data_IF_354805754086
#
_entry.id   IF_354805754086
#
_cell.length_a   1.000
_cell.length_b   1.000
_cell.length_c   1.000
_cell.angle_alpha   90.00
_cell.angle_beta   90.00
_cell.angle_gamma   90.00
#
_symmetry.space_group_name_H-M   'P 1'
#
loop_
_entity.id
_entity.type
_entity.pdbx_description
1 polymer ?
#
# COMPACT_ATOMS: atom_id res chain seq x y z
N UNK A 1 -14.74 -40.42 -32.67
CA UNK A 1 -15.00 -39.53 -32.51
C UNK A 1 -15.44 -38.86 -31.67
N UNK A 2 -15.16 -38.85 -30.52
CA UNK A 2 -16.17 -38.17 -29.09
C UNK A 2 -14.79 -37.86 -27.78
N UNK A 3 -14.14 -37.15 -27.86
CA UNK A 3 -13.23 -36.86 -27.01
C UNK A 3 -12.35 -35.43 -27.13
N UNK A 4 -13.51 -34.35 -27.38
CA UNK A 4 -12.17 -33.46 -27.66
C UNK A 4 -13.65 -31.88 -27.54
N UNK A 5 -14.19 -32.27 -26.05
CA UNK A 5 -15.24 -31.19 -25.43
C UNK A 5 -15.03 -31.09 -23.83
N UNK A 6 -13.78 -31.76 -23.46
CA UNK A 6 -13.89 -31.30 -21.47
C UNK A 6 -12.57 -30.45 -21.21
N UNK A 7 -11.99 -29.66 -22.07
CA UNK A 7 -10.54 -29.45 -21.61
C UNK A 7 -10.57 -27.86 -21.66
N UNK A 8 -11.74 -27.19 -22.00
CA UNK A 8 -12.18 -25.25 -22.41
C UNK A 8 -12.70 -25.14 -21.15
N UNK A 9 -13.31 -25.49 -20.12
CA UNK A 9 -14.01 -25.12 -19.13
C UNK A 9 -13.02 -24.69 -17.30
N UNK A 10 -11.64 -25.36 -17.90
CA UNK A 10 -11.07 -25.79 -16.19
C UNK A 10 -9.70 -24.19 -16.46
N UNK A 11 -9.77 -23.23 -17.58
CA UNK A 11 -8.98 -22.11 -17.30
C UNK A 11 -9.50 -20.53 -16.95
N UNK A 12 -11.15 -21.19 -16.98
CA UNK A 12 -11.83 -19.87 -15.77
C UNK A 12 -12.06 -19.58 -14.56
N UNK A 13 -10.98 -20.65 -13.81
CA UNK A 13 -11.52 -20.45 -12.20
C UNK A 13 -10.42 -20.14 -11.52
N UNK A 14 -9.44 -19.83 -12.24
CA UNK A 14 -8.41 -19.45 -11.35
C UNK A 14 -8.17 -17.99 -10.96
N UNK A 15 -8.76 -17.02 -11.77
CA UNK A 15 -8.63 -15.08 -11.32
C UNK A 15 -9.38 -14.91 -10.76
N UNK A 16 -9.47 -15.59 -9.69
CA UNK A 16 -9.97 -14.44 -8.18
C UNK A 16 -8.42 -14.02 -8.06
N UNK A 17 -8.14 -12.72 -9.00
CA UNK A 17 -6.80 -11.86 -8.93
C UNK A 17 -7.13 -11.61 -7.54
N UNK A 18 -5.84 -11.56 -6.56
CA UNK A 18 -5.86 -11.06 -5.64
C UNK A 18 -5.75 -8.85 -6.45
N UNK A 19 -6.66 -8.52 -5.77
CA UNK A 19 -7.14 -7.07 -6.33
C UNK A 19 -5.46 -6.34 -6.76
N UNK A 20 -5.15 -6.29 -7.62
CA UNK A 20 -4.17 -5.44 -8.54
C UNK A 20 -3.59 -4.63 -7.60
N UNK A 21 -2.75 -3.64 -7.64
CA UNK A 21 -2.31 -2.66 -6.64
C UNK A 21 -2.67 -1.42 -7.75
N UNK A 22 -2.93 -0.18 -6.81
CA UNK A 22 -3.80 0.93 -7.85
C UNK A 22 -2.72 1.63 -7.99
N UNK A 23 -1.50 0.92 -7.64
CA UNK A 23 0.16 2.25 -7.94
C UNK A 23 0.07 1.62 -8.75
N UNK A 24 0.91 2.19 -10.11
CA UNK A 24 1.61 1.84 -11.06
C UNK A 24 3.46 1.40 -10.87
N UNK A 25 4.43 0.54 -11.37
CA UNK A 25 5.67 0.53 -11.14
C UNK A 25 6.29 0.04 -9.50
N UNK A 26 5.72 0.32 -8.77
CA UNK A 26 6.06 -0.27 -7.51
C UNK A 26 6.93 -1.01 -7.23
N UNK A 27 7.49 -1.97 -7.99
CA UNK A 27 8.64 -2.99 -8.06
C UNK A 27 9.52 -2.09 -8.62
N UNK A 28 9.72 -0.92 -9.35
CA UNK A 28 10.68 -0.02 -9.73
C UNK A 28 11.75 -0.56 -11.30
N UNK A 29 10.82 -1.55 -12.25
CA UNK A 29 11.81 -2.32 -13.02
C UNK A 29 11.71 -1.27 -14.38
N UNK A 30 10.49 -0.51 -13.93
CA UNK A 30 10.28 0.67 -15.21
C UNK A 30 11.07 1.81 -14.54
N UNK A 31 11.68 2.94 -15.86
CA UNK A 31 12.34 4.15 -15.36
C UNK A 31 11.38 4.92 -14.44
N UNK A 32 11.97 5.91 -14.21
CA UNK A 32 10.93 6.86 -13.63
C UNK A 32 10.25 8.09 -14.70
N UNK A 33 9.29 7.83 -15.03
CA UNK A 33 9.03 8.60 -15.72
C UNK A 33 7.35 9.60 -16.23
N UNK A 34 6.63 10.14 -16.72
CA UNK A 34 5.53 10.40 -16.72
C UNK A 34 4.54 9.27 -16.68
N UNK A 35 5.01 8.51 -17.52
CA UNK A 35 3.89 7.04 -17.78
C UNK A 35 3.90 6.33 -16.44
N UNK A 36 5.31 6.43 -15.85
CA UNK A 36 5.24 5.07 -14.61
C UNK A 36 5.13 5.94 -13.17
N UNK A 37 4.41 7.13 -13.56
CA UNK A 37 3.84 7.79 -12.50
C UNK A 37 4.41 8.20 -10.75
N UNK A 38 5.63 8.12 -11.18
CA UNK A 38 6.65 8.53 -9.85
C UNK A 38 7.37 9.56 -10.11
N UNK A 39 7.24 10.79 -9.10
CA UNK A 39 7.79 11.69 -9.01
C UNK A 39 8.80 11.85 -8.29
N UNK A 40 10.05 11.90 -8.44
CA UNK A 40 11.44 12.62 -7.63
C UNK A 40 11.00 14.01 -7.21
N UNK A 41 11.48 14.19 -5.68
CA UNK A 41 11.02 15.62 -5.68
C UNK A 41 12.01 16.01 -4.23
N UNK A 42 12.28 17.37 -3.73
CA UNK A 42 13.22 17.47 -2.83
C UNK A 42 14.06 17.78 -3.14
N UNK A 43 15.45 18.61 -2.16
CA UNK A 43 16.95 18.39 -2.52
C UNK A 43 17.71 17.39 -3.06
N UNK A 44 17.69 16.05 -2.26
CA UNK A 44 18.11 14.93 -2.44
C UNK A 44 16.67 14.11 -2.72
N UNK A 45 16.70 14.22 -3.99
CA UNK A 45 15.49 12.92 -4.22
C UNK A 45 16.47 11.56 -3.68
N UNK A 46 15.60 10.76 -4.02
CA UNK A 46 16.00 8.74 -4.04
C UNK A 46 16.13 8.80 -5.61
N UNK A 47 16.67 7.98 -5.69
CA UNK A 47 17.29 6.74 -7.29
C UNK A 47 16.64 5.79 -7.47
N UNK A 48 16.39 5.30 -8.46
CA UNK A 48 16.23 4.01 -9.02
C UNK A 48 17.61 3.62 -8.84
N UNK A 49 17.97 2.43 -8.70
CA UNK A 49 19.27 1.75 -8.36
C UNK A 49 18.79 -0.07 -8.35
N UNK A 50 20.05 -0.40 -9.11
CA UNK A 50 20.39 -1.89 -9.53
C UNK A 50 21.64 -2.48 -8.37
N UNK A 51 22.05 -1.47 -7.11
CA UNK A 51 22.70 -2.54 -6.63
C UNK A 51 22.12 -3.34 -5.17
N UNK A 52 21.04 -3.30 -4.99
CA UNK A 52 20.00 -3.79 -4.59
C UNK A 52 18.58 -4.13 -4.26
N UNK A 53 17.80 -4.99 -4.80
CA UNK A 53 16.39 -5.38 -4.68
C UNK A 53 15.81 -6.64 -3.91
N UNK A 54 14.79 -6.42 -3.86
CA UNK A 54 14.06 -7.81 -3.03
C UNK A 54 13.55 -8.32 -4.29
N UNK A 55 12.85 -8.15 -4.94
CA UNK A 55 12.77 -8.96 -6.69
C UNK A 55 12.94 -8.26 -7.90
N UNK A 56 13.32 -8.61 -8.88
CA UNK A 56 13.61 -8.37 -10.02
C UNK A 56 15.01 -8.11 -9.71
N UNK A 57 15.26 -6.82 -10.51
CA UNK A 57 16.70 -6.32 -10.77
C UNK A 57 16.78 -4.91 -9.79
N UNK A 58 15.88 -4.24 -9.90
CA UNK A 58 15.34 -2.64 -9.45
C UNK A 58 14.95 -2.62 -7.99
N UNK A 59 15.59 -1.55 -7.74
CA UNK A 59 14.78 -0.73 -6.03
C UNK A 59 14.93 1.04 -6.74
N UNK A 60 14.02 1.30 -5.25
CA UNK A 60 14.48 2.58 -4.79
C UNK A 60 15.20 2.75 -3.94
N UNK A 61 16.45 3.54 -4.19
CA UNK A 61 17.69 4.18 -3.31
C UNK A 61 17.26 5.27 -2.70
N UNK A 62 17.62 5.76 -1.57
CA UNK A 62 17.46 6.74 -1.03
C UNK A 62 18.99 6.92 0.50
N UNK A 63 19.86 7.69 0.08
CA UNK A 63 20.73 7.94 0.70
C UNK A 63 21.17 9.02 0.76
N UNK A 64 21.04 9.58 2.24
CA UNK A 64 21.23 10.91 2.48
C UNK A 64 22.28 11.19 3.47
N UNK A 65 23.12 11.95 3.76
CA UNK A 65 24.45 12.12 4.32
C UNK A 65 24.19 14.19 4.65
N UNK A 66 24.81 14.53 5.85
CA UNK A 66 24.36 15.75 6.50
C UNK A 66 25.56 16.36 6.55
N UNK A 67 26.21 16.90 5.89
CA UNK A 67 27.57 17.83 5.83
C UNK A 67 27.57 19.23 6.70
N UNK A 68 26.36 19.89 6.30
CA UNK A 68 26.83 21.75 6.64
C UNK A 68 25.40 21.71 7.81
N UNK A 69 24.69 21.14 8.08
CA UNK A 69 23.94 21.70 9.37
C UNK A 69 22.32 21.80 8.37
N UNK A 70 22.67 21.76 7.46
CA UNK A 70 21.12 22.10 6.76
C UNK A 70 20.49 20.33 6.64
N UNK A 71 18.69 20.66 6.94
CA UNK A 71 17.76 19.41 6.40
C UNK A 71 18.50 19.00 5.19
N UNK A 72 18.60 17.94 5.02
CA UNK A 72 18.33 17.35 3.40
C UNK A 72 16.95 15.96 3.62
N UNK A 73 16.64 16.41 2.52
CA UNK A 73 14.84 15.12 2.57
C UNK A 73 14.82 14.50 0.55
N UNK A 74 14.79 13.51 0.96
CA UNK A 74 14.31 13.20 -0.51
C UNK A 74 12.76 12.60 -0.48
N UNK A 75 12.11 12.88 -1.24
CA UNK A 75 11.10 12.74 -1.73
C UNK A 75 10.33 11.91 -2.82
N UNK A 76 9.66 10.43 -2.87
CA UNK A 76 8.79 9.65 -3.66
C UNK A 76 7.55 9.84 -3.54
N UNK A 77 6.91 10.24 -4.83
CA UNK A 77 4.91 10.69 -5.11
C UNK A 77 4.96 9.81 -5.86
N UNK A 78 3.69 9.24 -5.70
CA UNK A 78 2.78 8.61 -6.53
C UNK A 78 1.38 9.31 -6.67
N UNK A 79 0.28 9.59 -7.60
CA UNK A 79 -0.68 10.07 -7.47
C UNK A 79 -1.59 9.41 -8.51
N UNK A 80 -2.60 9.03 -7.41
CA UNK A 80 -3.75 8.11 -8.29
C UNK A 80 -5.51 8.40 -8.30
N UNK A 81 -5.56 8.84 -9.51
CA UNK A 81 -6.57 9.63 -9.71
C UNK A 81 -7.52 9.01 -9.65
N UNK A 82 -7.54 7.86 -10.64
CA UNK A 82 -8.69 6.88 -10.31
C UNK A 82 -8.54 5.36 -9.91
N UNK A 83 -9.41 4.55 -9.46
CA UNK A 83 -9.12 3.30 -8.67
C UNK A 83 -9.46 3.10 -7.02
N UNK A 84 -9.94 4.15 -6.64
CA UNK A 84 -10.11 4.39 -5.28
C UNK A 84 -10.84 4.33 -5.40
N UNK A 85 -12.23 3.57 -4.33
CA UNK A 85 -13.46 3.39 -4.17
C UNK A 85 -13.61 4.13 -2.38
N UNK A 86 -14.41 5.22 -2.36
CA UNK A 86 -14.80 5.70 -0.78
C UNK A 86 -15.29 4.44 0.14
N UNK A 87 -15.21 5.25 0.89
CA UNK A 87 -15.45 4.51 2.12
C UNK A 87 -14.65 2.89 2.62
N UNK A 88 -14.05 2.27 1.09
CA UNK A 88 -13.39 0.92 1.35
C UNK A 88 -12.03 1.23 2.29
N UNK A 89 -11.67 0.33 2.58
CA UNK A 89 -9.73 0.20 2.82
C UNK A 89 -9.46 -0.51 2.01
N UNK A 90 -7.58 -0.44 2.38
CA UNK A 90 -6.98 -0.66 1.70
C UNK A 90 -5.45 -0.70 2.78
N UNK A 91 -4.95 -1.25 2.14
CA UNK A 91 -3.38 -2.38 2.42
C UNK A 91 -2.22 -1.51 2.13
N UNK A 92 -1.37 -0.74 3.03
CA UNK A 92 -0.64 -0.74 1.80
C UNK A 92 1.03 -1.27 2.26
N UNK A 93 1.98 -1.93 1.68
CA UNK A 93 2.86 -2.83 1.80
C UNK A 93 4.38 -2.76 0.87
N UNK A 94 4.95 -2.90 1.47
CA UNK A 94 6.23 -2.49 0.71
C UNK A 94 7.67 -3.20 1.27
N UNK A 95 8.49 -3.62 0.84
CA UNK A 95 9.70 -3.89 1.10
C UNK A 95 11.36 -2.76 1.35
N UNK A 96 11.60 -2.92 2.33
CA UNK A 96 12.37 -2.40 2.98
C UNK A 96 13.59 -2.52 3.05
N UNK A 97 15.26 -2.40 3.16
CA UNK A 97 16.44 -3.16 3.89
C UNK A 97 17.45 -1.20 4.64
N UNK A 98 17.49 -1.60 5.29
CA UNK A 98 18.25 -0.32 5.91
C UNK A 98 19.41 -0.91 5.91
N UNK A 99 20.11 0.17 5.23
CA UNK A 99 21.75 0.24 5.31
C UNK A 99 22.86 0.50 6.29
N UNK A 100 21.96 1.93 6.49
CA UNK A 100 22.48 2.83 7.48
C UNK A 100 21.11 3.67 7.75
N UNK A 101 20.45 3.54 9.31
CA UNK A 101 20.29 4.10 10.36
C UNK A 101 20.86 5.39 11.38
N UNK A 102 21.49 6.28 10.57
CA UNK A 102 22.25 6.70 11.07
C UNK A 102 21.46 8.24 12.15
N UNK A 103 22.58 9.06 12.84
CA UNK A 103 21.96 10.05 13.56
C UNK A 103 20.73 10.83 13.02
N UNK A 104 19.63 11.28 13.45
CA UNK A 104 18.84 12.50 13.13
C UNK A 104 18.36 12.03 11.90
N UNK A 105 18.15 11.08 11.21
CA UNK A 105 17.34 9.87 10.19
C UNK A 105 15.83 9.62 10.31
N UNK A 106 15.03 10.19 9.89
CA UNK A 106 13.94 9.99 9.72
C UNK A 106 13.29 8.90 7.79
N UNK A 107 12.05 8.26 8.28
CA UNK A 107 11.86 7.89 7.32
C UNK A 107 10.18 7.99 7.32
N UNK A 108 9.11 8.39 6.23
CA UNK A 108 7.91 8.54 6.95
C UNK A 108 7.09 7.72 5.22
N UNK A 109 5.81 7.68 5.47
CA UNK A 109 5.03 7.71 4.27
C UNK A 109 3.78 8.84 4.46
N UNK A 110 3.14 9.36 4.00
CA UNK A 110 1.65 10.24 3.91
C UNK A 110 0.78 9.89 2.64
N UNK A 111 -0.03 9.79 3.17
CA UNK A 111 -1.72 9.42 2.09
C UNK A 111 -2.20 10.51 2.28
N UNK A 112 -2.38 11.25 0.99
CA UNK A 112 -3.56 12.47 0.81
C UNK A 112 -4.57 11.28 0.13
N UNK A 113 -5.91 11.57 0.77
CA UNK A 113 -7.31 11.18 -0.33
C UNK A 113 -7.78 12.27 -1.22
N UNK A 114 -7.84 11.78 -2.60
CA UNK A 114 -8.45 13.27 -3.38
C UNK A 114 -9.88 12.52 -3.65
N UNK A 115 -10.46 13.50 -4.67
CA UNK A 115 -11.67 13.42 -5.23
C UNK A 115 -11.38 14.25 -6.02
N UNK A 116 -12.00 14.42 -7.27
CA UNK A 116 -12.38 15.40 -8.64
C UNK A 116 -12.25 16.96 -7.77
N UNK A 117 -13.11 17.27 -6.68
CA UNK A 117 -12.78 18.59 -6.10
C UNK A 117 -11.94 18.65 -5.33
N UNK A 118 -10.75 18.04 -5.20
CA UNK A 118 -9.88 17.91 -4.40
C UNK A 118 -9.29 17.05 -3.65
N UNK A 119 -8.20 17.20 -2.25
CA UNK A 119 -8.22 16.93 -1.53
C UNK A 119 -9.86 17.04 -0.23
N UNK A 120 -9.96 15.15 0.01
CA UNK A 120 -11.24 14.81 1.06
C UNK A 120 -10.27 14.38 2.53
N UNK A 121 -9.02 13.89 2.74
CA UNK A 121 -8.78 13.82 3.62
C UNK A 121 -7.17 13.15 3.86
N UNK A 122 -6.71 12.96 4.76
CA UNK A 122 -5.04 12.52 4.97
C UNK A 122 -4.71 11.75 6.15
N UNK A 123 -3.66 10.75 5.80
CA UNK A 123 -3.05 10.25 6.75
C UNK A 123 -1.57 10.93 6.85
N UNK A 124 -1.54 11.96 7.72
CA UNK A 124 0.02 12.00 7.75
C UNK A 124 0.95 11.74 7.92
N UNK A 125 1.85 12.30 7.76
CA UNK A 125 3.24 11.99 7.92
C UNK A 125 3.67 10.61 9.29
N UNK A 126 3.80 9.86 9.10
CA UNK A 126 3.76 8.72 9.57
C UNK A 126 5.23 8.01 9.61
N UNK A 127 5.91 7.69 10.85
CA UNK A 127 7.14 7.17 10.74
C UNK A 127 6.83 5.44 10.01
N UNK A 128 7.87 4.89 9.49
CA UNK A 128 8.23 3.15 9.38
C UNK A 128 9.58 3.09 9.63
N UNK A 129 9.81 1.80 9.92
CA UNK A 129 11.12 1.25 10.00
C UNK A 129 11.22 0.22 9.45
N UNK A 130 12.39 -0.24 9.38
CA UNK A 130 12.90 -1.62 8.24
C UNK A 130 13.79 -2.38 9.43
N UNK A 131 14.30 -3.33 8.53
CA UNK A 131 15.85 -3.88 9.15
C UNK A 131 17.41 -3.85 8.08
N UNK A 132 17.68 -4.62 8.81
CA UNK A 132 19.41 -5.05 8.13
C UNK A 132 19.00 -6.00 6.74
N UNK A 133 18.39 -6.38 6.95
CA UNK A 133 17.50 -7.26 5.68
C UNK A 133 16.25 -6.97 5.27
N UNK A 134 15.98 -7.62 4.01
CA UNK A 134 14.33 -7.10 3.56
C UNK A 134 13.53 -7.51 4.28
N UNK A 135 12.76 -6.62 4.85
CA UNK A 135 11.13 -6.76 6.29
C UNK A 135 10.32 -6.01 5.21
N UNK A 136 9.37 -6.57 5.12
CA UNK A 136 7.98 -6.33 4.87
C UNK A 136 7.57 -5.35 6.00
N UNK A 137 6.96 -4.08 5.32
CA UNK A 137 6.15 -3.09 6.05
C UNK A 137 4.94 -3.94 5.36
N UNK A 138 4.06 -3.56 6.74
CA UNK A 138 2.36 -3.86 5.96
C UNK A 138 1.59 -3.07 7.03
N UNK A 139 0.57 -2.08 6.42
CA UNK A 139 -0.11 -0.89 7.30
C UNK A 139 -1.29 -1.18 6.81
N UNK A 140 -2.28 -2.26 7.44
CA UNK A 140 -3.79 -2.67 7.00
C UNK A 140 -4.46 -1.21 7.54
N UNK A 141 -5.78 -1.82 6.51
CA UNK A 141 -6.91 -1.37 6.61
C UNK A 141 -7.32 0.48 6.86
N UNK A 142 -6.10 0.93 6.08
CA UNK A 142 -6.51 2.48 5.74
C UNK A 142 -7.86 2.78 4.84
N UNK A 143 -8.91 3.82 5.71
CA UNK A 143 -10.04 3.93 5.28
C UNK A 143 -10.14 5.07 4.20
N UNK A 144 -10.32 5.21 3.19
CA UNK A 144 -10.63 5.99 2.44
C UNK A 144 -11.93 6.84 2.39
N UNK A 145 -12.09 8.00 3.01
CA UNK A 145 -13.06 9.09 2.54
C UNK A 145 -13.81 8.35 1.33
N UNK A 146 -15.66 8.41 2.28
CA UNK A 146 -16.61 7.81 1.11
C UNK A 146 -16.56 8.81 0.11
N UNK A 147 -15.93 10.19 -0.37
CA UNK A 147 -16.25 10.49 -1.42
C UNK A 147 -14.74 10.54 -2.42
N UNK A 148 -13.70 9.89 -1.54
CA UNK A 148 -12.25 9.56 -2.37
C UNK A 148 -12.69 8.82 -3.50
N UNK A 149 -12.72 9.48 -4.85
CA UNK A 149 -11.78 8.42 -6.28
C UNK A 149 -10.20 7.86 -6.64
N UNK A 150 -9.42 8.73 -5.53
CA UNK A 150 -7.98 9.06 -5.87
C UNK A 150 -7.43 8.89 -4.43
N UNK A 151 -5.59 9.08 -4.80
CA UNK A 151 -4.89 9.01 -3.80
C UNK A 151 -3.62 9.93 -4.04
N UNK A 152 -2.94 10.47 -3.03
CA UNK A 152 -1.38 10.88 -3.11
C UNK A 152 -0.45 10.15 -2.12
N UNK A 153 -0.07 8.98 -2.66
CA UNK A 153 1.19 8.47 -1.77
C UNK A 153 2.40 9.03 -2.03
N UNK A 154 3.31 9.60 -0.88
CA UNK A 154 4.39 10.19 -0.29
C UNK A 154 5.67 9.57 0.30
N UNK A 155 6.75 8.98 -0.18
CA UNK A 155 7.66 8.50 0.80
C UNK A 155 8.57 9.67 0.96
N UNK A 156 8.91 9.89 2.10
CA UNK A 156 9.60 11.03 2.52
C UNK A 156 11.19 10.41 3.55
N UNK A 157 12.38 10.60 2.72
CA UNK A 157 13.33 10.76 3.94
C UNK A 157 13.80 12.30 3.85
N UNK A 158 14.67 11.74 5.29
CA UNK A 158 15.34 13.43 6.05
C UNK A 158 16.23 13.05 7.06
N UNK A 159 17.20 13.76 6.94
CA UNK A 159 18.01 14.14 7.90
C UNK A 159 17.70 15.77 8.56
N UNK A 160 18.08 15.29 10.15
CA UNK A 160 17.45 17.41 10.51
C UNK A 160 18.90 17.79 10.59
N UNK A 161 18.70 19.06 10.44
CA UNK A 161 19.53 20.00 10.81
C UNK A 161 20.93 19.56 11.59
N UNK A 162 21.40 18.25 11.66
CA UNK A 162 22.57 18.36 12.06
C UNK A 162 23.58 17.66 11.26
N UNK A 163 24.95 18.03 11.83
CA UNK A 163 26.09 18.11 11.10
C UNK A 163 26.06 16.36 11.43
N UNK A 164 26.76 15.61 10.58
CA UNK A 164 26.85 14.22 9.90
C UNK A 164 25.39 13.29 10.46
N UNK A 165 24.61 14.17 10.36
CA UNK A 165 23.11 13.17 10.22
C UNK A 165 23.26 12.40 8.94
N UNK A 166 22.84 11.27 8.99
CA UNK A 166 22.92 10.22 7.82
C UNK A 166 21.70 9.39 7.84
N UNK A 167 21.21 8.46 6.70
CA UNK A 167 20.55 7.61 6.46
C UNK A 167 20.77 6.57 5.09
N UNK A 168 20.36 5.70 4.96
CA UNK A 168 20.13 4.93 3.09
C UNK A 168 19.77 3.51 3.74
N UNK A 169 18.98 3.62 2.67
CA UNK A 169 17.32 2.65 2.67
C UNK A 169 17.58 2.12 0.94
N UNK A 170 16.87 0.88 0.96
CA UNK A 170 16.73 0.70 -0.29
C UNK A 170 15.03 0.01 -0.14
N UNK A 171 14.22 0.57 -0.93
CA UNK A 171 12.56 0.12 -1.04
C UNK A 171 11.87 -0.43 -2.13
N UNK A 172 11.30 -1.54 -2.15
CA UNK A 172 10.52 -2.64 -3.29
C UNK A 172 9.44 -2.72 -3.03
N UNK A 173 8.52 -3.18 -4.05
CA UNK A 173 7.54 -3.44 -4.52
C UNK A 173 6.30 -3.19 -3.64
N UNK A 174 6.17 -1.51 -3.44
CA UNK A 174 5.13 -0.98 -2.86
C UNK A 174 3.95 -1.21 -3.92
N UNK A 175 2.50 -1.71 -2.87
CA UNK A 175 1.63 -1.75 -3.37
C UNK A 175 0.45 -1.01 -2.38
N UNK A 176 -0.54 -0.66 -3.20
CA UNK A 176 -1.75 -0.24 -2.56
C UNK A 176 -3.12 -1.13 -2.84
N UNK A 177 -3.44 -2.09 -2.15
CA UNK A 177 -4.55 -3.14 -2.84
C UNK A 177 -5.86 -2.78 -1.57
N UNK A 178 -6.53 -3.17 -2.27
CA UNK A 178 -8.19 -3.05 -1.21
C UNK A 178 -8.11 -4.20 -0.45
N UNK A 179 -8.25 -4.11 0.73
CA UNK A 179 -8.38 -5.02 2.03
C UNK A 179 -9.42 -6.43 1.80
N UNK A 180 -8.68 -7.54 1.79
CA UNK A 180 -8.97 -8.78 1.66
C UNK A 180 -9.49 -9.19 3.38
N UNK A 181 -10.62 -9.06 2.68
CA UNK A 181 -11.65 -9.47 4.37
C UNK A 181 -11.95 -11.29 3.92
N UNK A 182 -11.26 -12.22 3.11
CA UNK A 182 -11.86 -13.37 3.13
C UNK A 182 -11.75 -14.51 4.00
N UNK A 183 -10.66 -13.67 5.30
CA UNK A 183 -10.21 -14.71 6.37
C UNK A 183 -11.88 -14.32 7.19
N UNK A 184 -12.23 -13.43 7.48
CA UNK A 184 -12.75 -12.79 8.22
C UNK A 184 -14.58 -13.44 7.74
N UNK A 185 -14.43 -13.27 6.59
CA UNK A 185 -15.78 -14.19 5.97
C UNK A 185 -15.83 -15.81 5.57
N UNK A 186 -14.76 -16.42 5.50
CA UNK A 186 -14.74 -17.89 6.25
C UNK A 186 -14.73 -18.02 7.44
N UNK A 187 -14.32 -17.37 8.45
CA UNK A 187 -14.99 -17.32 9.32
C UNK A 187 -16.37 -16.95 10.22
N UNK A 188 -16.91 -16.24 9.95
CA UNK A 188 -18.13 -15.94 9.80
C UNK A 188 -19.18 -17.26 9.56
N UNK A 189 -18.82 -17.70 8.08
CA UNK A 189 -19.50 -18.62 7.69
C UNK A 189 -19.59 -20.13 8.39
N UNK A 190 -18.09 -20.52 9.00
CA UNK A 190 -17.75 -21.75 9.81
C UNK A 190 -18.64 -21.62 11.01
N UNK A 191 -18.39 -20.34 11.80
CA UNK A 191 -19.55 -19.73 12.91
C UNK A 191 -20.94 -19.48 13.18
N UNK A 192 -21.63 -19.25 11.27
CA UNK A 192 -23.07 -19.03 11.37
C UNK A 192 -23.17 -19.96 10.31
N UNK A 193 -23.81 -20.99 10.29
CA UNK A 193 -24.45 -22.15 9.40
C UNK A 193 -25.54 -21.14 8.57
N UNK A 194 -26.78 -20.68 9.12
CA UNK A 194 -27.26 -19.91 8.91
C UNK A 194 -27.44 -19.03 7.37
N UNK A 195 -26.27 -18.16 7.78
CA UNK A 195 -25.77 -17.31 6.68
C UNK A 195 -25.44 -17.80 5.66
N UNK A 196 -24.18 -19.13 5.90
CA UNK A 196 -23.77 -19.84 4.76
C UNK A 196 -25.03 -20.48 3.91
N UNK A 197 -26.30 -21.29 4.18
CA UNK A 197 -27.68 -21.43 4.00
C UNK A 197 -28.34 -20.29 3.15
N UNK A 198 -28.40 -19.27 3.91
CA UNK A 198 -29.22 -17.90 3.26
C UNK A 198 -28.72 -17.64 2.02
N UNK A 199 -27.03 -17.54 1.85
CA UNK A 199 -25.97 -17.42 0.50
C UNK A 199 -25.88 -18.55 -0.36
N UNK A 200 -26.40 -19.44 -0.07
CA UNK A 200 -26.60 -20.77 -0.87
C UNK A 200 -27.84 -20.71 -1.46
N UNK A 201 -28.74 -20.36 -0.88
CA UNK A 201 -30.42 -19.76 -1.06
C UNK A 201 -30.52 -18.40 -1.87
N UNK A 202 -29.77 -18.27 -1.95
CA UNK A 202 -29.62 -16.66 -2.79
C UNK A 202 -30.01 -15.52 -2.15
N UNK A 203 -30.27 -15.70 -0.82
CA UNK A 203 -31.29 -14.80 0.19
C UNK A 203 -30.84 -13.88 0.70
N UNK A 204 -29.01 -13.81 0.64
CA UNK A 204 -28.33 -13.03 1.06
C UNK A 204 -26.92 -13.15 -0.04
N UNK A 205 -26.50 -12.04 -0.66
CA UNK A 205 -24.94 -11.92 -1.28
C UNK A 205 -24.06 -11.98 -0.64
N UNK A 206 -23.18 -12.39 -1.30
CA UNK A 206 -21.58 -12.48 -0.59
C UNK A 206 -21.25 -10.63 0.24
N UNK A 207 -21.97 -9.98 -0.97
CA UNK A 207 -21.48 -8.63 -0.50
C UNK A 207 -21.69 -8.24 0.39
N UNK A 208 -23.32 -8.48 0.24
CA UNK A 208 -23.85 -7.64 1.51
C UNK A 208 -23.44 -8.42 3.17
N UNK A 209 -22.68 -9.73 2.82
CA UNK A 209 -22.03 -10.27 4.25
C UNK A 209 -20.89 -9.53 4.94
N UNK A 210 -19.85 -9.06 3.61
CA UNK A 210 -18.54 -8.40 2.98
C UNK A 210 -18.72 -7.00 3.85
N UNK A 211 -20.16 -6.12 3.66
CA UNK A 211 -20.34 -5.03 3.97
C UNK A 211 -20.29 -5.13 5.64
N UNK A 212 -21.13 -5.95 6.05
CA UNK A 212 -21.63 -5.95 7.32
C UNK A 212 -20.31 -6.83 8.02
N UNK A 213 -19.23 -6.88 7.75
CA UNK A 213 -17.89 -7.68 8.17
C UNK A 213 -17.13 -6.09 8.19
N UNK A 214 -17.09 -5.38 7.23
CA UNK A 214 -16.16 -4.27 7.51
C UNK A 214 -17.26 -2.77 8.62
N UNK A 215 -18.42 -3.07 8.28
CA UNK A 215 -19.15 -2.03 9.67
C UNK A 215 -18.46 -2.01 10.55
N UNK A 216 -18.47 -3.46 11.10
CA UNK A 216 -18.53 -4.56 12.75
C UNK A 216 -16.81 -3.81 13.01
N UNK A 217 -16.08 -3.99 11.89
CA UNK A 217 -14.86 -3.76 12.00
C UNK A 217 -14.19 -2.37 12.78
N UNK A 218 -15.43 -1.07 11.85
CA UNK A 218 -15.40 0.18 12.19
C UNK A 218 -15.77 0.70 13.78
N UNK A 219 -16.90 0.15 13.79
CA UNK A 219 -17.75 -0.09 15.42
C UNK A 219 -16.15 -0.35 16.57
N UNK A 220 -15.74 -1.42 16.13
CA UNK A 220 -14.38 -1.76 16.95
C UNK A 220 -13.34 -0.99 16.83
N UNK A 221 -13.01 0.05 16.06
CA UNK A 221 -11.77 0.44 15.69
C UNK A 221 -12.53 1.98 16.45
N UNK A 222 -13.45 2.34 16.36
CA UNK A 222 -14.04 3.45 17.27
C UNK A 222 -14.31 3.52 18.66
N UNK A 223 -14.57 1.96 18.89
CA UNK A 223 -14.61 1.74 20.58
C UNK A 223 -12.90 2.44 21.51
N UNK A 224 -12.44 1.47 20.26
CA UNK A 224 -10.53 1.23 20.64
C UNK A 224 -9.86 2.68 20.76
N UNK A 225 -10.43 3.98 20.42
CA UNK A 225 -10.01 5.30 19.92
C UNK A 225 -10.70 6.33 21.07
N UNK A 226 -11.61 5.50 21.71
CA UNK A 226 -12.49 6.44 22.98
C UNK A 226 -12.01 5.87 24.46
N UNK A 227 -11.11 5.27 24.44
CA UNK A 227 -11.20 4.34 25.44
C UNK A 227 -9.25 4.45 25.67
#
# INVERSE_FOLDING_TARGET
MKYLLFISAFYYLTHLAAADSVLINGSFEDDFNDKNGWILASNLPPVRSDKEAHSGKYSLHSKLKNEFALPNEGHLIQSVNNGIIGGEKYDLTFWIKEVDYGVSYVQQYMINWVSEAGPVGNIGLTNFKGGKNWTKVSIPKLTAPNNATGLRLMFRFVTGAIKGGSGEVFIDNIAIKRSDYTKEYNKLLKTNPSIAKAIKEGKISKEKVLSGIRSREEEKQADQKNN
#
